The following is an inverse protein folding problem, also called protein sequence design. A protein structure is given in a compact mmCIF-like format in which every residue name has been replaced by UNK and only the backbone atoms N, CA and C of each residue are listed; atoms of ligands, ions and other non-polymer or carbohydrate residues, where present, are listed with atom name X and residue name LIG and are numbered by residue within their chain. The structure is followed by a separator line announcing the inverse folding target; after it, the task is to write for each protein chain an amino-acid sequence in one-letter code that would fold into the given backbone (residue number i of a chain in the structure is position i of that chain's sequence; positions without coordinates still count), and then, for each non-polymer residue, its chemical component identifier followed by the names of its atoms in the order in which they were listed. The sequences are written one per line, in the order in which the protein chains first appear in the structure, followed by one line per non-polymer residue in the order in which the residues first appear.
data_IF_794167973527
#
_entry.id   IF_794167973527
#
_cell.length_a   1.000
_cell.length_b   1.000
_cell.length_c   1.000
_cell.angle_alpha   90.00
_cell.angle_beta   90.00
_cell.angle_gamma   90.00
#
_symmetry.space_group_name_H-M   'P 1'
#
loop_
_entity.id
_entity.type
_entity.pdbx_description
1 polymer ?
#
# COMPACT_ATOMS: atom_id res chain seq x y z
N UNK A 1 13.48 7.04 -11.07
CA UNK A 1 12.64 7.41 -12.84
C UNK A 1 13.01 6.77 -13.26
N UNK A 2 14.35 7.33 -13.57
CA UNK A 2 15.02 6.58 -14.93
C UNK A 2 14.83 5.08 -15.21
N UNK A 3 15.15 3.92 -13.98
CA UNK A 3 14.71 2.86 -13.91
C UNK A 3 13.39 2.28 -14.87
N UNK A 4 12.29 2.66 -13.59
CA UNK A 4 11.16 2.74 -14.03
C UNK A 4 10.44 3.15 -15.57
N UNK A 5 10.86 3.88 -16.12
CA UNK A 5 10.51 4.38 -17.63
C UNK A 5 11.58 3.43 -18.40
N UNK A 6 12.52 3.14 -18.36
CA UNK A 6 13.45 1.83 -19.01
C UNK A 6 12.38 0.83 -19.11
N UNK A 7 12.02 0.21 -17.78
CA UNK A 7 10.97 -0.77 -17.65
C UNK A 7 9.52 -0.60 -18.47
N UNK A 8 9.23 0.16 -18.38
CA UNK A 8 8.10 0.87 -19.21
C UNK A 8 8.27 0.65 -20.65
N UNK A 9 9.22 1.25 -21.25
CA UNK A 9 9.53 1.15 -22.53
C UNK A 9 9.78 -0.51 -22.98
N UNK A 10 10.41 -1.25 -22.21
CA UNK A 10 10.54 -2.31 -22.20
C UNK A 10 9.27 -3.41 -22.78
N UNK A 11 8.25 -3.11 -21.60
CA UNK A 11 7.06 -3.68 -21.13
C UNK A 11 6.13 -3.06 -22.36
N UNK A 12 5.85 -2.14 -22.65
CA UNK A 12 5.62 -1.44 -24.49
C UNK A 12 5.96 -2.26 -25.93
N UNK A 13 7.52 -2.48 -25.45
CA UNK A 13 8.02 -3.20 -26.53
C UNK A 13 7.93 -4.77 -26.68
N UNK A 14 8.29 -5.55 -25.38
CA UNK A 14 7.80 -6.79 -25.35
C UNK A 14 5.98 -7.15 -25.87
N UNK A 15 5.01 -6.15 -25.35
CA UNK A 15 3.84 -6.26 -25.59
C UNK A 15 3.32 -6.25 -27.16
N UNK A 16 4.42 -5.80 -27.82
CA UNK A 16 4.00 -5.48 -29.20
C UNK A 16 4.27 -7.07 -29.71
N UNK A 17 5.41 -7.91 -29.59
CA UNK A 17 5.92 -8.80 -30.39
C UNK A 17 5.20 -10.27 -29.40
N UNK A 18 4.91 -10.08 -28.21
CA UNK A 18 4.44 -11.13 -27.76
C UNK A 18 3.33 -11.31 -27.09
N UNK A 19 1.88 -12.16 -27.49
CA UNK A 19 1.22 -12.44 -26.81
C UNK A 19 0.73 -13.16 -25.99
N UNK A 20 1.44 -13.77 -25.77
CA UNK A 20 1.57 -14.33 -24.16
C UNK A 20 2.32 -13.94 -22.88
N UNK A 21 2.59 -12.55 -23.20
CA UNK A 21 3.39 -11.83 -22.19
C UNK A 21 2.44 -11.94 -20.79
N UNK A 22 2.59 -11.99 -19.60
CA UNK A 22 2.51 -11.49 -18.54
C UNK A 22 2.83 -10.39 -18.03
N UNK A 23 2.54 -9.03 -17.16
CA UNK A 23 3.85 -8.56 -16.82
C UNK A 23 3.33 -8.78 -14.87
N UNK A 24 4.47 -8.34 -13.97
CA UNK A 24 4.81 -8.57 -12.76
C UNK A 24 5.13 -7.34 -12.17
N UNK A 25 4.55 -6.61 -10.96
CA UNK A 25 5.07 -5.86 -10.19
C UNK A 25 4.69 -5.54 -8.97
N UNK A 26 5.43 -4.87 -8.14
CA UNK A 26 5.36 -4.84 -6.31
C UNK A 26 4.27 -3.62 -6.61
N UNK A 27 3.66 -3.60 -5.61
CA UNK A 27 3.24 -1.93 -5.54
C UNK A 27 3.55 -1.65 -3.89
N UNK A 28 3.97 -0.27 -4.05
CA UNK A 28 4.40 0.16 -2.27
C UNK A 28 3.70 0.07 -1.56
N UNK A 29 3.44 0.26 0.00
CA UNK A 29 2.70 0.29 0.63
C UNK A 29 2.06 2.12 0.82
N UNK A 30 3.53 2.61 0.76
CA UNK A 30 3.29 3.71 1.04
C UNK A 30 3.12 5.00 -0.03
N UNK A 31 1.99 4.18 -0.67
CA UNK A 31 1.26 5.72 -2.01
C UNK A 31 -0.28 5.79 -1.90
N UNK A 32 -0.78 6.83 -2.27
CA UNK A 32 -2.34 6.71 -2.23
C UNK A 32 -3.08 5.81 -3.16
N UNK A 33 -3.84 5.57 -2.46
CA UNK A 33 -4.89 4.39 -2.96
C UNK A 33 -6.35 4.36 -2.48
N UNK A 34 -7.27 4.00 -3.49
CA UNK A 34 -9.04 3.78 -3.21
C UNK A 34 -9.09 2.67 -2.66
N UNK A 35 -9.49 2.67 -1.44
CA UNK A 35 -9.43 1.24 -1.02
C UNK A 35 -11.02 0.67 -0.36
N UNK A 36 -11.18 -0.83 -0.15
CA UNK A 36 -12.48 -0.97 -0.33
C UNK A 36 -13.27 -0.47 1.09
N UNK A 37 -15.15 -0.60 0.91
CA UNK A 37 -15.58 -0.21 1.99
C UNK A 37 -15.02 -0.91 3.63
N UNK A 38 -14.72 -1.82 3.53
CA UNK A 38 -14.44 -2.97 4.80
C UNK A 38 -12.98 -2.77 5.21
N UNK A 39 -11.93 -2.58 4.81
CA UNK A 39 -10.87 -1.36 5.35
C UNK A 39 -11.52 0.36 6.07
N UNK A 40 -12.06 0.91 5.42
CA UNK A 40 -12.52 1.74 5.85
C UNK A 40 -13.66 1.56 7.46
N UNK A 41 -14.67 0.61 7.14
CA UNK A 41 -15.19 0.38 8.38
C UNK A 41 -14.08 -0.33 9.25
N UNK A 42 -13.71 -0.67 9.42
CA UNK A 42 -12.58 -1.37 10.19
C UNK A 42 -11.55 -0.39 11.08
N UNK A 43 -11.34 0.50 9.60
CA UNK A 43 -10.46 1.69 10.27
C UNK A 43 -11.03 2.62 11.32
N UNK A 44 -12.37 2.98 11.06
CA UNK A 44 -13.44 3.47 11.93
C UNK A 44 -13.74 2.83 13.22
N UNK A 45 -14.12 1.81 13.16
CA UNK A 45 -14.33 0.86 14.19
C UNK A 45 -12.86 1.01 15.12
N UNK A 46 -12.12 0.58 14.70
CA UNK A 46 -10.65 0.88 15.32
C UNK A 46 -10.39 2.61 15.84
N UNK A 47 -11.16 3.37 15.38
CA UNK A 47 -10.99 4.76 16.11
C UNK A 47 -11.72 4.76 16.53
N UNK A 48 -13.32 4.28 16.94
CA UNK A 48 -13.88 4.46 18.05
C UNK A 48 -13.66 3.63 19.32
N UNK A 49 -13.23 2.36 19.14
CA UNK A 49 -12.91 1.83 20.30
C UNK A 49 -11.44 2.45 20.94
N UNK A 50 -10.78 3.33 20.52
CA UNK A 50 -9.71 4.25 21.70
C UNK A 50 -10.67 4.68 22.97
N UNK A 51 -11.37 4.72 22.94
CA UNK A 51 -12.02 5.54 24.14
C UNK A 51 -11.27 5.89 25.36
N UNK A 52 -10.94 5.02 25.70
CA UNK A 52 -9.50 5.16 26.95
C UNK A 52 -7.90 6.00 26.39
N UNK A 53 -7.52 5.51 25.07
CA UNK A 53 -6.44 6.82 24.74
C UNK A 53 -7.22 8.21 24.43
N UNK A 54 -8.58 8.42 24.20
CA UNK A 54 -8.53 9.75 23.40
C UNK A 54 -8.36 11.00 24.36
N UNK A 55 -8.79 10.79 25.64
CA UNK A 55 -8.00 11.75 26.82
C UNK A 55 -6.74 12.08 26.15
N UNK A 56 -5.90 11.27 27.04
CA UNK A 56 -4.78 11.25 26.61
C UNK A 56 -3.88 11.91 25.20
N UNK A 57 -4.72 11.46 24.15
CA UNK A 57 -4.78 12.12 22.82
C UNK A 57 -4.87 13.46 22.47
N UNK A 58 -5.83 14.17 23.58
CA UNK A 58 -6.53 14.85 23.53
C UNK A 58 -5.77 16.52 23.08
N UNK A 59 -4.75 16.50 23.50
CA UNK A 59 -3.48 17.66 23.47
C UNK A 59 -3.01 17.82 22.43
N UNK A 60 -2.47 16.68 21.81
CA UNK A 60 -1.72 16.40 20.38
C UNK A 60 -2.49 16.87 19.53
N UNK A 61 -3.97 16.55 19.19
CA UNK A 61 -4.52 17.08 18.14
C UNK A 61 -4.42 18.31 17.65
N UNK A 62 -3.96 19.08 18.51
CA UNK A 62 -3.62 20.43 17.87
C UNK A 62 -2.38 20.85 17.08
N UNK A 63 -1.77 20.12 17.08
CA UNK A 63 -0.53 19.16 16.13
C UNK A 63 -0.69 18.81 15.18
N UNK A 64 -1.93 18.33 14.78
CA UNK A 64 -2.02 17.07 13.87
C UNK A 64 -1.61 16.37 13.82
N UNK A 65 -1.58 15.32 15.21
CA UNK A 65 -1.19 13.83 15.28
C UNK A 65 -2.58 13.26 15.49
N UNK A 66 -2.22 12.12 15.58
CA UNK A 66 -3.35 10.98 15.71
C UNK A 66 -4.53 11.49 14.76
N UNK A 67 -4.47 11.57 13.93
CA UNK A 67 -5.68 12.06 13.19
C UNK A 67 -6.07 10.62 12.78
N UNK A 68 -7.77 10.72 12.32
CA UNK A 68 -8.37 9.29 11.78
C UNK A 68 -8.15 9.31 9.96
N UNK A 69 -7.83 7.95 9.92
CA UNK A 69 -7.36 7.54 8.78
C UNK A 69 -8.37 7.66 7.60
N UNK A 70 -9.45 7.91 8.15
CA UNK A 70 -10.92 8.57 7.24
C UNK A 70 -11.24 9.08 7.69
N UNK A 71 -11.49 10.34 7.41
CA UNK A 71 -12.75 11.12 7.65
C UNK A 71 -13.91 11.39 6.76
N UNK A 72 -13.67 11.27 6.00
CA UNK A 72 -14.36 11.28 4.29
C UNK A 72 -14.45 9.86 3.43
N UNK A 73 -15.27 9.84 2.28
CA UNK A 73 -15.42 8.90 1.63
C UNK A 73 -15.60 9.82 0.67
N UNK A 74 -15.02 8.95 -0.75
CA UNK A 74 -15.75 9.35 -2.24
C UNK A 74 -16.33 8.31 -2.84
N UNK A 75 -17.07 8.69 -3.21
CA UNK A 75 -18.41 7.80 -4.61
C UNK A 75 -17.13 7.71 -5.89
N UNK A 76 -16.76 6.83 -6.16
CA UNK A 76 -16.43 6.65 -7.64
C UNK A 76 -17.33 6.50 -8.93
N UNK A 77 -16.67 6.41 -10.13
CA UNK A 77 -17.55 6.56 -11.35
C UNK A 77 -18.08 5.51 -11.15
N UNK A 78 -18.28 4.40 -10.66
CA UNK A 78 -19.31 3.26 -10.22
C UNK A 78 -20.23 2.91 -9.38
N UNK A 79 -20.28 4.46 -8.53
CA UNK A 79 -21.27 4.73 -7.76
C UNK A 79 -21.19 4.05 -6.38
N UNK A 80 -19.51 3.20 -6.01
CA UNK A 80 -19.00 2.68 -4.75
C UNK A 80 -18.51 3.60 -3.62
N UNK A 81 -18.69 3.46 -2.86
CA UNK A 81 -18.13 4.27 -1.87
C UNK A 81 -16.51 3.65 -1.42
N UNK A 82 -15.90 4.39 -1.74
CA UNK A 82 -14.67 3.75 -0.88
C UNK A 82 -13.87 4.97 -0.19
N UNK A 83 -12.94 4.64 0.71
CA UNK A 83 -11.25 5.64 0.99
C UNK A 83 -10.58 6.25 0.19
N UNK A 84 -10.36 7.49 0.93
CA UNK A 84 -8.19 7.51 -0.07
C UNK A 84 -7.43 7.31 1.41
N UNK A 85 -6.94 6.27 1.05
CA UNK A 85 -5.95 5.90 2.06
C UNK A 85 -4.62 6.73 1.51
N UNK A 86 -4.20 8.31 2.12
CA UNK A 86 -3.30 8.49 1.53
C UNK A 86 -1.67 7.90 3.07
N UNK A 87 -1.38 7.03 2.05
CA UNK A 87 0.09 6.46 2.77
C UNK A 87 1.77 7.25 1.85
N UNK A 88 1.49 8.25 1.22
CA UNK A 88 2.61 9.03 0.87
C UNK A 88 3.45 9.07 2.04
N UNK A 89 4.76 9.26 2.10
CA UNK A 89 5.69 9.34 3.41
C UNK A 89 6.71 10.11 2.16
N UNK A 90 6.57 11.31 2.83
CA UNK A 90 7.35 12.61 1.93
C UNK A 90 9.08 12.72 1.57
N UNK A 91 9.65 11.59 3.17
CA UNK A 91 10.75 11.58 3.09
C UNK A 91 11.53 10.89 1.78
N UNK A 92 10.35 10.15 1.27
CA UNK A 92 10.83 9.06 0.22
C UNK A 92 11.04 10.02 -1.06
N UNK A 93 10.97 11.22 -1.39
CA UNK A 93 10.91 12.72 -2.14
C UNK A 93 9.63 12.01 -3.57
N UNK A 94 9.78 12.91 -4.16
CA UNK A 94 8.96 13.36 -5.04
C UNK A 94 9.44 11.97 -6.29
N UNK A 95 10.51 11.95 -6.48
CA UNK A 95 11.09 10.86 -7.48
C UNK A 95 10.57 9.44 -7.23
N UNK A 96 10.79 8.91 -5.93
CA UNK A 96 10.39 7.71 -5.72
C UNK A 96 9.10 7.38 -5.89
N UNK A 97 7.77 8.91 -5.45
CA UNK A 97 6.61 8.72 -5.73
C UNK A 97 6.14 8.20 -6.87
N UNK A 98 6.66 9.52 -7.88
CA UNK A 98 6.44 9.54 -9.24
C UNK A 98 6.86 7.89 -10.34
N UNK A 99 8.49 7.18 -9.74
CA UNK A 99 8.54 6.71 -10.26
C UNK A 99 7.78 4.98 -9.72
N UNK A 100 7.10 4.95 -8.66
CA UNK A 100 5.98 3.69 -8.55
C UNK A 100 4.44 4.17 -8.94
N UNK A 101 4.50 5.20 -9.27
CA UNK A 101 2.95 6.25 -9.97
C UNK A 101 3.31 5.73 -11.27
N UNK A 102 3.97 5.45 -12.27
CA UNK A 102 4.36 5.41 -13.54
C UNK A 102 4.50 3.69 -13.39
N UNK A 103 4.93 2.82 -12.55
CA UNK A 103 4.17 1.52 -12.44
C UNK A 103 3.58 1.02 -12.30
N UNK A 104 2.29 1.46 -11.61
CA UNK A 104 0.89 1.16 -11.69
C UNK A 104 0.46 1.88 -12.86
N UNK A 105 0.68 2.78 -13.43
CA UNK A 105 -0.18 3.51 -14.38
C UNK A 105 -0.22 2.26 -15.99
N UNK A 106 1.51 2.30 -15.86
CA UNK A 106 1.79 0.76 -17.15
C UNK A 106 1.11 -0.24 -16.88
N UNK A 107 0.41 -1.15 -15.25
CA UNK A 107 -0.17 -1.90 -15.19
C UNK A 107 -1.51 -1.88 -15.51
N UNK A 108 -2.08 -0.58 -14.83
CA UNK A 108 -3.51 -0.13 -15.54
C UNK A 108 -3.20 -0.20 -17.08
N UNK A 109 -2.97 0.06 -18.00
CA UNK A 109 -2.63 0.30 -19.18
C UNK A 109 -2.47 -1.06 -20.11
N UNK A 110 -1.81 -1.90 -19.46
CA UNK A 110 -1.59 -2.91 -20.30
C UNK A 110 -2.45 -3.90 -19.94
N UNK A 111 -3.21 -4.24 -18.75
CA UNK A 111 -4.18 -4.65 -17.99
C UNK A 111 -5.43 -4.73 -19.08
N UNK A 112 -5.64 -3.01 -19.27
CA UNK A 112 -6.88 -2.14 -20.42
C UNK A 112 -6.45 -3.18 -21.50
N UNK A 113 -5.12 -3.20 -22.00
CA UNK A 113 -4.81 -3.89 -23.31
C UNK A 113 -4.84 -5.51 -23.45
N UNK A 114 -5.78 -6.03 -22.41
CA UNK A 114 -5.63 -7.69 -22.97
C UNK A 114 -4.13 -8.47 -22.34
N UNK A 115 -3.46 -7.33 -21.60
CA UNK A 115 -2.14 -8.63 -20.56
C UNK A 115 -2.48 -8.84 -19.98
N UNK A 116 -2.27 -9.85 -19.54
CA UNK A 116 -1.91 -10.33 -17.94
C UNK A 116 -1.48 -9.58 -17.09
N UNK A 117 -2.10 -9.23 -15.71
CA UNK A 117 -0.72 -7.93 -14.94
C UNK A 117 -1.15 -8.87 -13.65
N UNK A 118 0.00 -9.14 -13.36
CA UNK A 118 -0.06 -9.20 -12.08
C UNK A 118 0.68 -8.25 -10.74
N UNK A 119 -0.15 -7.36 -9.91
CA UNK A 119 0.08 -5.82 -9.33
C UNK A 119 -0.47 -5.82 -7.84
N UNK A 120 0.64 -6.21 -7.04
CA UNK A 120 -0.07 -6.24 -5.66
C UNK A 120 1.00 -5.42 -4.14
N UNK A 121 -0.11 -4.63 -3.60
CA UNK A 121 0.41 -3.84 -2.96
C UNK A 121 1.17 -4.97 -1.73
N UNK A 122 2.67 -5.00 -1.68
CA UNK A 122 3.39 -5.35 -0.73
C UNK A 122 3.42 -4.89 0.47
N UNK A 123 3.44 -5.79 1.86
CA UNK A 123 3.47 -5.06 3.17
C UNK A 123 4.93 -4.66 3.11
N UNK A 124 5.13 -3.31 4.05
CA UNK A 124 6.54 -3.20 5.00
C UNK A 124 7.51 -4.21 5.44
N UNK A 125 8.41 -4.50 4.93
CA UNK A 125 9.76 -5.19 5.27
C UNK A 125 10.64 -4.97 6.02
N UNK A 126 11.04 -5.35 6.79
CA UNK A 126 12.24 -5.50 7.99
C UNK A 126 13.51 -5.50 7.18
N UNK A 127 14.22 -5.20 5.84
CA UNK A 127 14.95 -5.43 4.98
C UNK A 127 16.24 -4.75 5.41
N UNK A 128 17.71 -5.40 4.75
CA UNK A 128 18.76 -4.46 5.22
C UNK A 128 18.78 -3.44 4.66
N UNK A 129 18.34 -2.87 3.50
CA UNK A 129 18.44 -1.07 2.87
C UNK A 129 17.18 -0.21 3.69
N UNK A 130 16.17 -0.94 4.33
CA UNK A 130 15.40 0.01 5.19
C UNK A 130 16.09 0.09 6.70
N UNK A 131 16.45 -0.48 7.30
CA UNK A 131 16.98 -1.04 8.81
C UNK A 131 18.40 0.25 8.56
N UNK A 132 18.93 -0.22 7.35
CA UNK A 132 20.01 0.67 7.56
C UNK A 132 19.87 2.71 8.04
N UNK A 133 19.00 2.59 7.92
CA UNK A 133 18.29 4.20 7.94
C UNK A 133 17.75 4.50 9.58
N UNK A 134 18.37 4.42 10.48
CA UNK A 134 17.94 4.81 11.97
C UNK A 134 16.55 5.16 12.12
N UNK A 135 16.30 6.48 11.55
CA UNK A 135 14.19 6.59 11.76
C UNK A 135 13.62 5.89 10.91
N UNK A 136 13.81 5.03 10.24
CA UNK A 136 12.99 4.11 9.36
C UNK A 136 13.00 2.92 10.22
N UNK A 137 13.94 2.19 10.95
CA UNK A 137 14.26 1.17 11.63
C UNK A 137 13.55 1.44 13.12
N UNK A 138 13.60 2.66 13.64
CA UNK A 138 12.81 2.45 14.74
C UNK A 138 10.93 2.85 13.85
N UNK A 139 10.92 3.49 13.35
CA UNK A 139 9.60 3.84 12.53
C UNK A 139 8.86 2.53 12.43
N UNK A 140 9.66 1.59 12.14
CA UNK A 140 9.51 0.16 11.80
C UNK A 140 9.02 -0.45 13.25
N UNK A 141 10.21 -0.75 14.36
CA UNK A 141 9.89 -1.20 15.16
C UNK A 141 8.60 -0.73 16.31
N UNK A 142 8.21 0.88 16.14
CA UNK A 142 7.06 1.41 16.70
C UNK A 142 5.73 1.06 15.65
N UNK A 143 6.01 0.61 14.37
CA UNK A 143 4.43 0.57 13.77
C UNK A 143 3.79 -0.61 13.88
N UNK A 144 4.02 -1.73 14.88
CA UNK A 144 2.93 -2.49 15.43
C UNK A 144 1.50 -1.64 17.01
N UNK A 145 2.50 -0.71 17.46
CA UNK A 145 1.28 -0.06 18.12
C UNK A 145 0.45 0.54 17.42
N UNK A 146 0.22 0.69 16.45
CA UNK A 146 -0.88 1.40 15.55
C UNK A 146 -1.11 0.62 14.73
N UNK A 147 -1.07 -0.49 14.78
CA UNK A 147 -1.81 -1.66 13.84
C UNK A 147 -0.95 -2.28 13.22
N UNK A 148 0.02 -1.44 12.45
CA UNK A 148 0.64 -1.95 11.16
C UNK A 148 1.57 -2.71 11.74
N UNK A 149 1.79 -4.34 10.73
CA UNK A 149 2.96 -4.68 10.81
C UNK A 149 3.71 -4.74 9.48
N UNK A 150 4.89 -5.06 10.26
CA UNK A 150 6.30 -5.42 9.29
C UNK A 150 6.80 -6.13 9.17
N UNK A 151 6.58 -6.98 8.26
CA UNK A 151 7.48 -8.72 7.39
C UNK A 151 8.03 -8.54 7.75
N UNK A 152 9.36 -10.20 7.93
CA UNK A 152 10.11 -10.57 7.70
C UNK A 152 10.13 -10.51 6.01
N UNK A 153 11.36 -10.49 5.56
CA UNK A 153 11.91 -10.52 4.41
C UNK A 153 11.40 -12.13 3.67
N UNK A 154 11.85 -13.17 4.62
CA UNK A 154 11.28 -14.30 3.76
C UNK A 154 9.81 -14.60 3.67
N UNK A 155 9.15 -13.87 4.95
CA UNK A 155 7.26 -13.77 4.90
C UNK A 155 7.11 -13.26 3.45
N UNK A 156 7.12 -12.03 3.33
CA UNK A 156 6.68 -10.83 2.71
C UNK A 156 7.50 -11.56 1.20
N UNK A 157 8.42 -12.12 0.49
CA UNK A 157 8.77 -12.75 -0.44
C UNK A 157 7.84 -14.05 -0.43
N UNK A 158 7.85 -14.94 0.06
CA UNK A 158 6.63 -16.13 0.26
C UNK A 158 5.44 -15.76 -0.17
N UNK A 159 5.12 -14.52 0.41
CA UNK A 159 3.66 -14.30 0.29
C UNK A 159 3.56 -13.56 -1.24
N UNK A 160 4.42 -12.71 -1.82
CA UNK A 160 4.33 -11.99 -2.80
C UNK A 160 4.68 -12.53 -4.11
N UNK A 161 5.47 -14.06 -3.98
CA UNK A 161 5.39 -15.45 -4.64
C UNK A 161 4.36 -15.87 -5.07
N UNK A 162 3.36 -16.44 -3.84
CA UNK A 162 2.05 -17.17 -3.89
C UNK A 162 0.84 -16.27 -4.20
N UNK A 163 1.06 -14.65 -4.11
CA UNK A 163 0.06 -13.98 -5.05
C UNK A 163 0.49 -14.27 -6.27
N UNK A 164 1.54 -13.94 -6.71
CA UNK A 164 1.74 -14.30 -8.39
C UNK A 164 1.18 -15.60 -8.93
N UNK A 165 1.80 -16.37 -8.31
CA UNK A 165 1.08 -17.87 -8.50
C UNK A 165 -0.46 -17.41 -8.54
N UNK A 166 -1.12 -17.08 -7.92
CA UNK A 166 -2.23 -17.09 -8.19
C UNK A 166 -2.71 -16.18 -9.08
N UNK A 167 -2.04 -15.14 -9.04
CA UNK A 167 -2.56 -13.93 -10.09
C UNK A 167 -2.58 -14.59 -11.67
N UNK A 168 -1.27 -15.89 -12.22
CA UNK A 168 -1.00 -16.50 -12.82
C UNK A 168 -2.41 -17.30 -13.71
N UNK A 169 -2.83 -17.69 -12.63
CA UNK A 169 -3.34 -19.47 -12.95
C UNK A 169 -5.06 -19.09 -12.46
N UNK A 170 -5.33 -17.97 -11.51
CA UNK A 170 -6.54 -18.25 -11.46
C UNK A 170 -7.43 -16.98 -12.18
N UNK A 171 -8.37 -17.81 -12.75
CA UNK A 171 -9.22 -16.70 -13.53
C UNK A 171 -10.24 -15.58 -13.17
N UNK A 172 -10.15 -15.77 -11.58
CA UNK A 172 -11.38 -15.04 -10.92
C UNK A 172 -10.28 -13.80 -10.60
N UNK A 173 -9.07 -13.81 -10.62
CA UNK A 173 -7.53 -13.17 -9.89
C UNK A 173 -8.07 -11.32 -10.75
N UNK A 174 -7.71 -10.31 -10.53
CA UNK A 174 -7.74 -9.30 -10.83
C UNK A 174 -7.17 -8.97 -12.01
N UNK A 175 -5.77 -9.89 -12.00
CA UNK A 175 -4.84 -9.80 -12.68
C UNK A 175 -5.13 -9.95 -13.90
N UNK A 176 -6.01 -11.00 -14.50
CA UNK A 176 -6.44 -11.72 -15.08
C UNK A 176 -7.47 -10.77 -16.36
N UNK A 177 -7.13 -10.09 -17.42
CA UNK A 177 -7.38 -9.31 -18.76
C UNK A 177 -9.13 -9.58 -18.51
N UNK A 178 -9.51 -10.68 -18.90
CA UNK A 178 -11.20 -11.37 -18.71
C UNK A 178 -11.99 -11.19 -17.65
N UNK A 179 -11.04 -10.56 -16.43
CA UNK A 179 -12.17 -10.58 -15.38
C UNK A 179 -12.86 -9.00 -15.56
N UNK A 180 -13.84 -8.86 -15.25
CA UNK A 180 -14.36 -7.30 -15.58
C UNK A 180 -14.27 -6.49 -14.03
N UNK A 181 -13.64 -5.52 -14.18
CA UNK A 181 -13.41 -4.81 -12.71
C UNK A 181 -14.44 -3.14 -12.51
N UNK A 182 -14.75 -3.00 -11.22
CA UNK A 182 -15.50 -2.22 -11.47
C UNK A 182 -15.16 -1.28 -11.60
N UNK A 183 -13.56 -1.03 -10.75
CA UNK A 183 -12.94 0.30 -11.13
C UNK A 183 -11.53 -0.15 -11.31
N UNK A 184 -10.34 0.34 -12.75
CA UNK A 184 -9.37 -0.03 -12.56
C UNK A 184 -8.30 -0.16 -11.52
N UNK A 185 -8.57 1.19 -10.32
CA UNK A 185 -8.12 1.08 -9.05
C UNK A 185 -8.02 -0.46 -8.13
N UNK A 186 -9.47 -1.35 -8.69
CA UNK A 186 -9.42 -2.74 -8.37
C UNK A 186 -8.34 -3.36 -8.27
N UNK A 187 -7.44 -3.28 -9.26
CA UNK A 187 -6.15 -4.28 -9.44
C UNK A 187 -5.75 -4.31 -8.60
N UNK A 188 -5.72 -2.96 -8.05
CA UNK A 188 -4.50 -3.26 -6.62
C UNK A 188 -4.76 -3.39 -5.54
N UNK A 189 -6.20 -3.63 -4.96
CA UNK A 189 -6.99 -3.82 -3.65
C UNK A 189 -7.38 -5.32 -3.75
N UNK A 190 -7.44 -5.68 -4.33
CA UNK A 190 -8.68 -7.11 -4.64
C UNK A 190 -7.44 -7.97 -3.51
N UNK A 191 -6.19 -8.29 -3.67
CA UNK A 191 -5.32 -9.03 -3.50
C UNK A 191 -3.98 -8.40 -2.62
N UNK A 192 -4.38 -6.91 -2.14
CA UNK A 192 -3.75 -6.19 -1.25
C UNK A 192 -2.79 -6.58 -0.09
N UNK A 193 -1.64 -6.75 0.25
CA UNK A 193 -0.91 -6.85 1.49
C UNK A 193 -0.38 -5.48 2.01
N UNK A 194 -1.22 -4.76 2.51
CA UNK A 194 -1.03 -3.33 3.21
C UNK A 194 -0.62 -3.34 4.48
N UNK A 195 -0.05 -4.67 4.96
CA UNK A 195 0.54 -4.45 6.50
C UNK A 195 -0.51 -3.97 7.73
N UNK A 196 -1.60 -3.74 7.26
CA UNK A 196 -2.69 -3.16 8.04
C UNK A 196 -2.48 -1.74 7.86
N UNK A 197 -2.03 -1.09 6.82
CA UNK A 197 -1.98 0.54 7.02
C UNK A 197 -3.26 1.12 6.14
N UNK A 198 -4.05 0.42 5.22
CA UNK A 198 -5.35 0.96 5.20
C UNK A 198 -6.42 0.66 6.37
N UNK A 199 -6.60 -0.31 6.86
CA UNK A 199 -7.31 -0.86 8.47
C UNK A 199 -6.73 0.09 9.44
N UNK A 200 -5.73 0.37 9.42
CA UNK A 200 -5.25 1.25 10.92
C UNK A 200 -6.04 2.43 11.20
N UNK A 201 -6.50 2.23 12.67
CA UNK A 201 -7.23 3.73 13.06
C UNK A 201 -6.78 4.82 12.97
N UNK A 202 -5.54 5.21 12.34
CA UNK A 202 -4.79 6.55 12.15
C UNK A 202 -4.39 6.51 10.43
N UNK A 203 -4.21 7.80 10.59
CA UNK A 203 -3.96 8.39 8.84
C UNK A 203 -1.87 8.01 9.15
N UNK A 204 -1.14 7.36 8.64
CA UNK A 204 -0.01 7.10 9.05
C UNK A 204 0.99 8.47 9.36
N UNK A 205 0.75 9.63 8.56
CA UNK A 205 1.09 10.73 8.82
C UNK A 205 0.93 11.23 9.66
N UNK A 206 0.02 11.21 10.67
CA UNK A 206 -0.35 11.85 12.33
C UNK A 206 0.00 11.02 12.88
N UNK A 207 1.02 9.81 12.66
CA UNK A 207 1.35 8.27 13.53
C UNK A 207 2.44 8.22 13.78
N UNK A 208 3.27 8.57 12.03
CA UNK A 208 4.80 7.77 11.70
C UNK A 208 5.90 8.36 12.60
N UNK A 209 6.08 9.74 13.18
CA UNK A 209 6.71 10.31 13.87
C UNK A 209 7.02 9.38 15.20
N UNK A 210 6.05 9.73 16.09
CA UNK A 210 5.48 8.82 17.60
C UNK A 210 5.82 7.30 16.65
N UNK A 211 5.66 6.66 16.32
CA UNK A 211 5.98 5.58 15.78
C UNK A 211 7.43 5.13 15.86
N UNK A 212 8.28 6.36 15.45
CA UNK A 212 9.66 6.23 15.20
C UNK A 212 10.00 6.53 16.55
N UNK A 213 9.33 7.77 17.31
CA UNK A 213 10.27 7.73 19.12
C UNK A 213 9.85 6.37 19.55
N UNK A 214 8.87 5.73 19.78
CA UNK A 214 8.09 5.01 20.38
C UNK A 214 9.19 3.40 20.07
N UNK A 215 9.51 3.39 18.50
CA UNK A 215 10.44 2.44 18.26
C UNK A 215 11.54 2.65 18.33
N UNK A 216 12.40 3.62 19.35
CA UNK A 216 13.36 4.38 19.59
C UNK A 216 13.21 3.12 21.38
N UNK A 217 12.67 3.24 21.90
CA UNK A 217 12.17 2.44 23.13
C UNK A 217 12.19 1.45 23.27
N UNK A 218 11.64 0.75 21.96
CA UNK A 218 11.68 -0.82 21.66
C UNK A 218 12.81 -0.94 21.47
N UNK A 219 13.49 -0.29 20.53
CA UNK A 219 15.30 -0.96 20.22
C UNK A 219 16.20 -1.27 21.60
N UNK A 220 16.03 0.13 22.73
CA UNK A 220 16.73 0.02 23.34
C UNK A 220 15.88 -0.94 24.66
N UNK A 221 15.29 -1.53 24.49
CA UNK A 221 14.96 -3.09 25.51
C UNK A 221 15.03 -4.56 25.27
#
# INVERSE_FOLDING_TARGET
VRVSMAIDALSVLLARSNRDLSLAFLATPTDVFAVPEDAVAMARDRWNQRRTRRILQAPLHLANLFEPAYRDTVIDDSGREVGISDCLVPQQGPNYALAKRLQRWRAIVARDAGTRVSLNVAPATRTRSVVKNRALAAAYAGAGQFGVEVFAPATANTLMAALLVRDLHDPQSAANPRRDLHNPMDLFADAANHGGLWRAAYEPRSVLTLAAVLGLFVRNA
#
